data_IF_293382846611
#
_entry.id   IF_293382846611
#
_cell.length_a   1.000
_cell.length_b   1.000
_cell.length_c   1.000
_cell.angle_alpha   90.00
_cell.angle_beta   90.00
_cell.angle_gamma   90.00
#
_symmetry.space_group_name_H-M   'P 1'
#
loop_
_entity.id
_entity.type
_entity.pdbx_description
1 polymer ?
#
# COMPACT_ATOMS: atom_id res chain seq x y z
N UNK A 1 15.80 1.50 7.75
CA UNK A 1 14.87 2.36 6.86
C UNK A 1 13.67 1.58 6.72
N UNK A 2 12.83 1.08 7.23
CA UNK A 2 11.64 0.36 7.17
C UNK A 2 10.85 0.63 6.43
N UNK A 3 10.96 1.24 5.00
CA UNK A 3 9.70 0.94 3.98
C UNK A 3 9.10 0.34 2.87
N UNK A 4 8.05 -0.04 2.72
CA UNK A 4 7.41 -1.12 1.95
C UNK A 4 7.75 -0.57 1.02
N UNK A 5 8.35 -1.84 -0.29
CA UNK A 5 8.61 -1.67 -1.52
C UNK A 5 6.90 -1.58 -2.36
N UNK A 6 7.08 -0.97 -3.13
CA UNK A 6 5.94 -0.56 -3.88
C UNK A 6 5.80 -0.25 -5.47
N UNK A 7 5.03 -1.67 -5.95
CA UNK A 7 5.60 -1.97 -7.45
C UNK A 7 4.11 -1.62 -8.15
N UNK A 8 3.66 -0.07 -8.37
CA UNK A 8 2.71 0.10 -9.04
C UNK A 8 2.77 -0.65 -10.92
N UNK A 9 1.31 -1.21 -11.54
CA UNK A 9 0.93 -1.45 -12.51
C UNK A 9 0.02 -0.89 -13.26
N UNK A 10 0.55 0.27 -14.07
CA UNK A 10 -0.58 1.17 -14.57
C UNK A 10 -1.42 0.29 -15.78
N UNK A 11 -1.05 -0.54 -16.47
CA UNK A 11 -1.58 -1.47 -17.17
C UNK A 11 -2.59 -1.94 -17.09
N UNK A 12 -2.81 -2.19 -15.64
CA UNK A 12 -3.81 -2.94 -15.16
C UNK A 12 -4.57 -2.54 -13.80
N UNK A 13 -4.19 -1.14 -13.32
CA UNK A 13 -4.12 -0.10 -12.07
C UNK A 13 -4.52 -1.57 -10.71
N UNK A 14 -2.89 -2.28 -10.66
CA UNK A 14 -3.03 -2.54 -9.85
C UNK A 14 -1.29 -2.06 -9.04
N UNK A 15 -1.24 -2.77 -7.92
CA UNK A 15 -0.25 -2.12 -7.35
C UNK A 15 0.15 -3.48 -6.30
N UNK A 16 1.36 -4.08 -6.37
CA UNK A 16 1.70 -5.43 -5.44
C UNK A 16 2.26 -4.27 -4.74
N UNK A 17 2.13 -4.51 -3.08
CA UNK A 17 2.69 -3.69 -1.60
C UNK A 17 3.67 -4.92 -1.15
N UNK A 18 4.79 -4.72 -1.24
CA UNK A 18 5.80 -5.34 -0.42
C UNK A 18 6.28 -5.24 1.29
N UNK A 19 6.08 -5.59 2.00
CA UNK A 19 6.40 -5.19 3.30
C UNK A 19 8.19 -5.32 3.40
N UNK A 20 8.60 -4.41 4.46
CA UNK A 20 10.08 -4.74 4.23
C UNK A 20 10.27 -6.07 5.08
N UNK A 21 9.27 -6.34 6.12
CA UNK A 21 9.74 -7.31 6.84
C UNK A 21 8.36 -8.69 6.43
N UNK A 22 9.06 -9.81 6.38
CA UNK A 22 7.32 -10.87 6.25
C UNK A 22 7.05 -11.57 7.46
N UNK A 23 7.27 -11.61 8.72
CA UNK A 23 7.08 -12.52 9.69
C UNK A 23 5.90 -11.68 10.41
N UNK A 24 4.76 -12.62 9.57
CA UNK A 24 3.24 -12.49 10.18
C UNK A 24 2.38 -11.56 9.19
N UNK A 25 1.49 -11.25 9.85
CA UNK A 25 -0.01 -11.06 9.26
C UNK A 25 0.48 -9.35 9.53
N UNK A 26 0.23 -8.29 8.57
CA UNK A 26 0.32 -6.90 8.12
C UNK A 26 -1.32 -5.88 7.87
N UNK A 27 -1.68 -5.18 8.54
CA UNK A 27 -2.35 -4.64 8.19
C UNK A 27 -2.06 -3.22 7.27
N UNK A 28 -2.81 -3.09 5.81
CA UNK A 28 -2.71 -2.29 5.29
C UNK A 28 -3.27 -1.07 5.07
N UNK A 29 -3.21 0.30 5.21
CA UNK A 29 -4.12 1.10 4.18
C UNK A 29 -3.67 1.92 3.47
N UNK A 30 -4.77 2.43 2.35
CA UNK A 30 -4.44 2.95 1.02
C UNK A 30 -5.10 4.33 1.25
N UNK A 31 -4.05 5.89 1.40
CA UNK A 31 -4.65 6.76 1.80
C UNK A 31 -4.33 7.68 0.95
N UNK A 32 -5.78 8.96 0.58
CA UNK A 32 -5.61 9.44 -0.75
C UNK A 32 -5.04 10.53 -0.60
N UNK A 33 -4.80 11.46 -1.90
CA UNK A 33 -3.81 12.28 -1.52
C UNK A 33 -4.40 13.57 -0.70
N UNK A 34 -5.65 13.54 -0.27
CA UNK A 34 -6.52 14.28 0.76
C UNK A 34 -5.67 13.86 2.47
N UNK A 35 -5.40 12.60 2.64
CA UNK A 35 -5.02 12.17 4.24
C UNK A 35 -6.02 10.84 4.08
N UNK A 36 -7.22 10.85 3.48
CA UNK A 36 -8.03 10.05 3.47
C UNK A 36 -8.13 8.09 3.37
N UNK A 37 -8.12 7.69 4.25
CA UNK A 37 -8.24 6.08 4.29
C UNK A 37 -8.95 5.85 2.99
N UNK A 38 -9.05 5.01 2.36
CA UNK A 38 -9.62 5.06 0.82
C UNK A 38 -9.93 3.24 1.04
N UNK A 39 -9.20 2.73 1.12
CA UNK A 39 -9.16 0.73 1.67
C UNK A 39 -7.72 0.51 2.61
N UNK A 40 -8.45 -0.82 3.09
CA UNK A 40 -7.90 -1.25 4.17
C UNK A 40 -7.70 -2.81 3.64
N UNK A 41 -6.80 -3.24 4.06
CA UNK A 41 -6.40 -4.76 3.84
C UNK A 41 -5.40 -5.04 4.76
N UNK A 42 -5.33 -6.78 4.95
CA UNK A 42 -4.89 -7.66 5.60
C UNK A 42 -4.16 -8.52 4.61
N UNK A 43 -2.82 -8.98 5.44
CA UNK A 43 -1.84 -10.25 4.65
C UNK A 43 -1.01 -10.66 5.30
N UNK A 44 -0.19 -11.89 4.64
CA UNK A 44 0.46 -12.17 5.44
C UNK A 44 1.79 -12.33 4.01
N UNK A 45 2.53 -11.70 4.47
CA UNK A 45 3.32 -10.98 2.93
C UNK A 45 2.87 -10.40 2.43
N UNK A 46 3.42 -10.31 0.88
CA UNK A 46 3.07 -8.87 -0.42
C UNK A 46 1.31 -9.16 -0.40
N UNK A 47 0.80 -7.77 -0.38
CA UNK A 47 -0.38 -7.57 -0.72
C UNK A 47 -0.34 -7.51 -2.48
N UNK A 48 -2.14 -7.64 -3.40
CA UNK A 48 -2.18 -6.95 -4.47
C UNK A 48 -3.26 -6.13 -4.51
N UNK A 49 -3.22 -4.79 -4.73
CA UNK A 49 -4.32 -3.87 -4.19
C UNK A 49 -5.21 -3.63 -6.30
N UNK A 50 -6.34 -3.98 -6.11
CA UNK A 50 -7.06 -3.09 -7.45
C UNK A 50 -6.87 -1.54 -6.69
N UNK A 51 -6.74 -0.96 -7.85
CA UNK A 51 -7.11 0.64 -7.71
C UNK A 51 -7.76 1.16 -9.29
N UNK A 52 -8.51 0.20 -9.81
CA UNK A 52 -9.63 0.60 -10.43
C UNK A 52 -10.78 1.43 -9.82
N UNK A 53 -11.14 2.43 -10.61
CA UNK A 53 -12.09 3.68 -10.40
C UNK A 53 -11.81 4.40 -9.40
N UNK A 54 -10.32 4.49 -8.76
CA UNK A 54 -10.00 5.71 -8.53
C UNK A 54 -8.97 6.79 -9.01
N UNK A 55 -9.25 8.14 -8.64
CA UNK A 55 -8.74 9.09 -9.08
C UNK A 55 -6.77 8.74 -9.59
N UNK A 56 -6.62 9.37 -10.44
CA UNK A 56 -5.11 9.57 -10.87
C UNK A 56 -4.29 10.75 -9.46
N UNK A 57 -3.42 10.31 -9.21
CA UNK A 57 -2.68 11.10 -8.17
C UNK A 57 -1.59 10.14 -7.25
N UNK A 58 -1.20 11.20 -6.07
CA UNK A 58 -0.31 10.65 -5.36
C UNK A 58 -1.13 9.79 -3.97
N UNK A 59 -0.90 8.84 -4.31
CA UNK A 59 -1.26 7.57 -2.79
C UNK A 59 -0.09 7.60 -1.70
N UNK A 60 -0.57 7.19 -0.41
CA UNK A 60 0.07 6.34 0.73
C UNK A 60 -0.25 5.13 0.86
N UNK A 61 0.79 4.46 1.43
CA UNK A 61 0.55 2.75 1.83
C UNK A 61 0.95 3.36 3.19
N UNK A 62 0.17 2.98 3.91
CA UNK A 62 0.51 2.88 5.74
C UNK A 62 0.06 1.22 5.91
N UNK A 63 1.40 0.72 6.36
CA UNK A 63 1.58 -0.51 6.93
C UNK A 63 1.65 -0.93 8.43
N UNK A 64 1.33 -1.54 9.65
CA UNK A 64 1.40 -1.61 10.86
C UNK A 64 1.39 -3.23 11.16
N UNK A 65 2.50 -3.87 11.46
CA UNK A 65 3.01 -5.02 11.96
C UNK A 65 3.75 -4.87 13.17
N UNK A 66 2.76 -5.55 14.35
CA UNK A 66 3.57 -5.77 15.58
C UNK A 66 4.02 -4.17 16.50
N UNK A 67 3.08 -3.08 16.18
CA UNK A 67 3.97 -2.05 16.69
C UNK A 67 4.59 -1.10 15.32
N UNK A 68 5.50 -1.80 14.51
CA UNK A 68 6.12 -0.91 13.78
C UNK A 68 5.24 -0.86 12.70
N UNK A 69 5.66 0.57 12.34
CA UNK A 69 4.80 1.60 11.03
C UNK A 69 5.50 1.76 9.63
N UNK A 70 5.47 1.18 8.91
CA UNK A 70 5.77 1.39 7.24
C UNK A 70 5.20 2.40 6.76
N UNK A 71 5.60 3.25 5.53
CA UNK A 71 5.14 3.92 4.99
C UNK A 71 5.63 4.05 3.30
N UNK A 72 4.92 4.29 2.54
CA UNK A 72 5.04 4.35 0.82
C UNK A 72 4.40 5.11 0.41
N UNK A 73 4.98 5.73 -0.43
CA UNK A 73 4.15 6.84 -1.46
C UNK A 73 4.52 6.37 -3.10
N UNK A 74 3.48 5.90 -3.97
CA UNK A 74 3.31 5.95 -5.08
C UNK A 74 2.80 6.88 -6.21
N UNK A 75 2.32 7.42 -7.38
CA UNK A 75 1.78 8.00 -7.77
C UNK A 75 0.60 6.69 -9.23
N UNK A 76 -0.28 7.28 -8.84
CA UNK A 76 -1.40 6.56 -9.75
C UNK A 76 -1.46 6.88 -11.07
N UNK A 77 -1.50 6.74 -12.57
CA UNK A 77 -1.58 7.61 -13.45
C UNK A 77 -2.83 6.84 -13.65
#
# INVERSE_FOLDING_TARGET
DHRPTLRPNPATDRIEVVPSALYGTVRGELIDPQGRTIKTFTSVGNATLDLGGIPSGVYQVRLVQDGTVQHGRFVKQ
#
